data_IF_364669178564
#
_entry.id   IF_364669178564
#
_cell.length_a   1.000
_cell.length_b   1.000
_cell.length_c   1.000
_cell.angle_alpha   90.00
_cell.angle_beta   90.00
_cell.angle_gamma   90.00
#
_symmetry.space_group_name_H-M   'P 1'
#
loop_
_entity.id
_entity.type
_entity.pdbx_description
1 polymer ?
#
# COMPACT_ATOMS: atom_id res chain seq x y z
N UNK A 1 -15.34 11.75 -1.48
CA UNK A 1 -14.59 10.52 -1.39
C UNK A 1 -14.02 10.46 -0.46
N UNK A 2 -12.73 11.34 -0.39
CA UNK A 2 -11.95 11.74 1.12
C UNK A 2 -12.46 11.74 2.35
N UNK A 3 -13.32 12.38 2.20
CA UNK A 3 -13.97 12.38 3.65
C UNK A 3 -14.47 11.07 4.11
N UNK A 4 -15.43 10.61 3.36
CA UNK A 4 -15.50 8.99 3.66
C UNK A 4 -14.68 8.03 3.78
N UNK A 5 -13.83 8.08 3.70
CA UNK A 5 -12.27 7.47 3.56
C UNK A 5 -11.80 7.38 4.90
N UNK A 6 -12.12 8.92 5.09
CA UNK A 6 -11.40 9.22 6.44
C UNK A 6 -12.36 8.82 7.20
N UNK A 7 -13.72 8.88 7.33
CA UNK A 7 -14.69 8.43 8.33
C UNK A 7 -14.61 7.03 8.71
N UNK A 8 -14.47 5.82 7.52
CA UNK A 8 -14.21 4.23 7.63
C UNK A 8 -13.07 4.39 8.17
N UNK A 9 -11.90 5.01 7.89
CA UNK A 9 -10.61 4.04 8.39
C UNK A 9 -10.42 5.06 9.81
N UNK A 10 -11.28 6.24 10.03
CA UNK A 10 -11.16 6.35 11.41
C UNK A 10 -12.40 5.28 12.23
N UNK A 11 -13.41 4.75 11.87
CA UNK A 11 -14.06 3.88 11.98
C UNK A 11 -13.58 2.18 12.75
N UNK A 12 -12.74 2.42 11.54
CA UNK A 12 -12.04 0.20 11.81
C UNK A 12 -11.34 0.49 12.58
N UNK A 13 -10.11 1.81 12.97
CA UNK A 13 -9.06 1.35 13.20
C UNK A 13 -9.34 2.12 15.50
N UNK A 14 -10.31 3.01 15.13
CA UNK A 14 -10.50 3.31 16.71
C UNK A 14 -11.34 2.11 17.49
N UNK A 15 -11.54 1.81 19.09
CA UNK A 15 -11.66 1.23 19.50
C UNK A 15 -12.80 1.48 20.04
N UNK A 16 -14.38 0.69 19.51
CA UNK A 16 -15.59 1.03 20.28
C UNK A 16 -15.97 -0.16 20.82
N UNK A 17 -16.96 -0.01 21.07
CA UNK A 17 -18.08 -1.12 21.28
C UNK A 17 -18.88 -1.51 20.27
N UNK A 18 -19.20 -2.27 20.37
CA UNK A 18 -20.36 -2.79 19.15
C UNK A 18 -21.27 -2.43 18.56
N UNK A 19 -22.13 -1.73 19.45
CA UNK A 19 -23.44 -1.01 19.42
C UNK A 19 -22.93 0.63 19.01
N UNK A 20 -21.97 0.81 19.24
CA UNK A 20 -21.57 2.63 18.95
C UNK A 20 -20.95 2.53 17.53
N UNK A 21 -20.18 1.08 17.48
CA UNK A 21 -19.71 0.91 15.98
C UNK A 21 -20.88 1.01 15.03
N UNK A 22 -21.29 0.27 15.06
CA UNK A 22 -23.02 0.17 14.12
C UNK A 22 -24.02 1.14 14.16
N UNK A 23 -23.84 2.39 14.94
CA UNK A 23 -24.45 3.33 15.25
C UNK A 23 -23.63 4.06 14.49
N UNK A 24 -22.48 4.56 14.43
CA UNK A 24 -21.78 5.04 13.74
C UNK A 24 -21.50 4.89 11.92
N UNK A 25 -21.49 3.56 11.38
CA UNK A 25 -21.81 2.96 10.32
C UNK A 25 -22.76 3.03 9.98
N UNK A 26 -24.25 3.38 10.41
CA UNK A 26 -25.39 4.04 10.09
C UNK A 26 -25.51 5.10 9.79
N UNK A 27 -24.53 5.99 10.61
CA UNK A 27 -24.50 7.24 10.27
C UNK A 27 -24.00 7.32 8.89
N UNK A 28 -22.75 7.10 8.99
CA UNK A 28 -22.10 7.41 7.73
C UNK A 28 -22.69 6.94 6.55
N UNK A 29 -23.72 5.77 6.32
CA UNK A 29 -24.60 5.45 5.37
C UNK A 29 -25.65 6.65 5.14
N UNK A 30 -26.33 7.13 6.65
CA UNK A 30 -27.14 8.03 5.88
C UNK A 30 -26.96 9.19 5.36
N UNK A 31 -25.72 9.03 5.98
CA UNK A 31 -24.86 10.89 4.90
C UNK A 31 -24.60 10.68 3.86
N UNK A 32 -24.29 9.59 3.56
CA UNK A 32 -23.97 9.20 1.87
C UNK A 32 -25.62 9.31 1.71
N UNK A 33 -26.44 8.57 1.75
CA UNK A 33 -27.26 8.42 1.25
C UNK A 33 -27.90 10.05 0.89
N UNK A 34 -28.38 10.51 1.73
CA UNK A 34 -27.96 12.09 2.11
C UNK A 34 -27.55 13.15 0.68
N UNK A 35 -26.69 12.24 0.43
CA UNK A 35 -25.54 13.69 -0.47
C UNK A 35 -25.73 12.51 -2.02
N UNK A 36 -26.46 11.66 -2.11
CA UNK A 36 -26.85 11.52 -3.24
C UNK A 36 -25.79 10.29 -3.72
N UNK A 37 -24.67 9.96 -2.83
CA UNK A 37 -23.99 8.60 -2.67
C UNK A 37 -24.98 7.02 -2.58
N UNK A 38 -24.54 6.39 -3.57
CA UNK A 38 -24.89 4.44 -3.43
C UNK A 38 -24.23 4.06 -2.34
N UNK A 39 -25.18 3.56 -1.68
CA UNK A 39 -25.60 2.89 0.00
C UNK A 39 -24.01 1.83 -0.82
N UNK A 40 -24.42 0.85 -1.37
CA UNK A 40 -23.69 0.15 -2.37
C UNK A 40 -21.72 0.40 -2.29
N UNK A 41 -21.55 1.44 -2.58
CA UNK A 41 -20.36 2.01 -2.72
C UNK A 41 -19.62 2.36 -1.51
N UNK A 42 -20.33 2.39 -0.64
CA UNK A 42 -19.24 3.01 0.98
C UNK A 42 -19.36 1.61 1.54
N UNK A 43 -20.75 0.51 1.19
CA UNK A 43 -20.26 -0.64 1.99
C UNK A 43 -19.36 -1.86 1.32
N UNK A 44 -18.87 -1.44 0.13
CA UNK A 44 -17.81 -2.38 -0.31
C UNK A 44 -15.89 -0.96 0.26
N UNK A 45 -16.57 -0.07 0.44
CA UNK A 45 -15.28 0.17 1.61
C UNK A 45 -14.78 -0.07 2.65
N UNK A 46 -15.99 -0.91 3.37
CA UNK A 46 -16.16 -1.52 4.41
C UNK A 46 -15.29 -2.53 4.67
N UNK A 47 -15.47 -3.19 3.37
CA UNK A 47 -14.88 -5.00 2.99
C UNK A 47 -12.90 -4.62 3.00
N UNK A 48 -12.76 -3.24 2.68
CA UNK A 48 -10.98 -3.56 2.68
C UNK A 48 -10.75 -3.42 1.04
N UNK A 49 -9.23 -3.19 0.78
CA UNK A 49 -8.89 -3.41 -0.34
C UNK A 49 -9.00 -5.44 -0.45
N UNK A 50 -9.43 -5.69 -0.95
CA UNK A 50 -9.10 -7.60 -1.43
C UNK A 50 -7.94 -7.69 -2.25
N UNK A 51 -7.23 -7.03 -2.12
CA UNK A 51 -5.42 -7.19 -2.57
C UNK A 51 -5.02 -7.49 -1.24
N UNK A 52 -4.28 -8.59 -1.12
CA UNK A 52 -3.00 -8.61 -0.57
C UNK A 52 -1.85 -7.96 -0.24
N UNK A 53 -1.43 -6.89 0.53
CA UNK A 53 -0.11 -6.27 1.18
C UNK A 53 0.85 -7.09 0.33
N UNK A 54 1.28 -6.88 -0.45
CA UNK A 54 2.47 -6.55 -1.10
C UNK A 54 3.97 -6.66 0.09
N UNK A 55 4.60 -7.63 0.22
CA UNK A 55 5.96 -6.97 1.09
C UNK A 55 6.77 -5.84 0.33
N UNK A 56 7.16 -5.05 0.91
CA UNK A 56 8.29 -4.00 0.50
C UNK A 56 9.30 -4.50 -0.80
N UNK A 57 10.04 -5.52 -0.86
CA UNK A 57 10.51 -6.40 -1.41
C UNK A 57 9.99 -6.76 -3.13
N UNK A 58 8.70 -7.04 -3.21
CA UNK A 58 8.19 -7.44 -4.23
C UNK A 58 7.47 -6.01 -4.82
N UNK A 59 7.60 -4.97 -4.12
CA UNK A 59 6.77 -3.61 -4.90
C UNK A 59 8.48 -3.11 -5.85
N UNK A 60 7.67 -2.53 -6.72
CA UNK A 60 8.25 -1.59 -7.49
C UNK A 60 8.64 -0.28 -7.07
N UNK A 61 9.58 -0.03 -7.43
CA UNK A 61 10.04 1.73 -6.83
C UNK A 61 11.71 2.36 -6.77
N UNK A 62 11.95 3.08 -6.40
CA UNK A 62 13.35 3.33 -5.67
C UNK A 62 13.67 2.38 -4.99
N UNK A 63 15.58 2.03 -4.93
CA UNK A 63 15.57 1.02 -3.79
C UNK A 63 17.55 1.74 -3.65
N UNK A 64 17.84 1.56 -2.41
CA UNK A 64 19.06 2.00 -1.98
C UNK A 64 19.69 0.42 -1.77
N UNK A 65 20.76 0.40 -2.10
CA UNK A 65 21.86 -0.46 -1.62
C UNK A 65 23.35 -0.25 -1.03
N UNK A 66 23.30 -0.37 -0.08
CA UNK A 66 24.54 0.20 0.80
C UNK A 66 25.50 -0.58 1.17
N UNK A 67 27.16 -0.14 0.81
CA UNK A 67 28.39 -0.60 0.83
C UNK A 67 28.08 -1.28 2.76
N UNK A 68 28.62 -2.37 2.44
CA UNK A 68 29.42 -3.18 4.15
C UNK A 68 30.55 -2.68 4.54
N UNK A 69 31.50 -2.31 3.85
CA UNK A 69 32.94 -1.82 4.06
C UNK A 69 33.34 -0.53 3.94
N UNK A 70 32.21 0.44 3.51
CA UNK A 70 32.64 2.09 3.18
C UNK A 70 31.10 2.85 2.71
N UNK A 71 30.87 4.08 3.03
CA UNK A 71 29.58 4.63 2.92
C UNK A 71 29.23 5.09 1.48
N UNK A 72 29.76 4.01 0.78
CA UNK A 72 29.30 4.45 -0.80
C UNK A 72 27.42 3.98 -0.94
N UNK A 73 26.67 4.31 -1.36
CA UNK A 73 25.16 3.97 -1.50
C UNK A 73 24.96 4.08 -2.83
N UNK A 74 24.04 3.24 -3.26
CA UNK A 74 23.71 2.84 -4.96
C UNK A 74 22.60 2.93 -4.80
N UNK A 75 22.04 4.20 -5.28
CA UNK A 75 19.94 4.13 -5.72
C UNK A 75 20.09 4.00 -7.03
N UNK A 76 18.59 3.25 -7.34
CA UNK A 76 18.32 2.43 -8.67
C UNK A 76 16.84 2.78 -8.46
N UNK A 77 16.23 2.48 -9.71
CA UNK A 77 14.69 2.62 -9.97
C UNK A 77 14.55 1.51 -10.63
N UNK A 78 13.16 0.97 -10.27
CA UNK A 78 12.91 -0.40 -11.10
C UNK A 78 11.41 -0.06 -11.36
N UNK A 79 10.93 -0.83 -12.38
CA UNK A 79 9.47 -1.03 -12.72
C UNK A 79 9.17 -2.82 -12.37
N UNK A 80 10.11 -3.06 -11.83
CA UNK A 80 9.86 -4.42 -11.74
C UNK A 80 9.81 -4.37 -9.95
N UNK A 81 9.57 -5.84 -9.38
CA UNK A 81 9.46 -5.90 -8.09
C UNK A 81 11.26 -5.28 -7.68
N UNK A 82 11.89 -4.87 -6.57
CA UNK A 82 13.13 -4.69 -6.21
C UNK A 82 13.69 -6.21 -6.04
N UNK A 83 13.27 -6.84 -5.59
CA UNK A 83 13.25 -8.32 -5.18
C UNK A 83 14.22 -8.91 -6.84
N UNK A 84 13.54 -8.74 -8.09
CA UNK A 84 13.98 -9.37 -9.33
C UNK A 84 14.96 -8.64 -9.53
N UNK A 85 14.94 -7.22 -9.32
CA UNK A 85 16.17 -6.30 -10.08
C UNK A 85 17.24 -6.66 -8.86
N UNK A 86 17.33 -6.91 -7.93
CA UNK A 86 18.28 -6.97 -7.07
C UNK A 86 19.26 -8.56 -7.60
N UNK A 87 18.12 -9.70 -7.63
CA UNK A 87 18.81 -10.72 -8.49
C UNK A 87 19.31 -10.41 -9.73
N UNK A 88 18.84 -9.49 -10.30
CA UNK A 88 19.74 -9.50 -12.22
C UNK A 88 21.20 -8.76 -11.73
N UNK A 89 20.70 -7.83 -10.63
CA UNK A 89 22.26 -6.91 -10.53
C UNK A 89 23.41 -7.80 -9.96
N UNK A 90 22.96 -8.96 -8.77
CA UNK A 90 23.80 -10.05 -8.57
C UNK A 90 24.36 -10.93 -9.63
N UNK A 91 23.49 -11.29 -10.33
CA UNK A 91 23.78 -12.38 -11.87
C UNK A 91 24.78 -11.42 -12.56
N UNK A 92 24.43 -10.07 -13.15
CA UNK A 92 25.38 -9.09 -14.02
C UNK A 92 26.76 -9.37 -13.43
N UNK A 93 26.82 -9.03 -12.03
CA UNK A 93 28.13 -9.08 -11.18
C UNK A 93 29.21 -10.41 -11.15
N UNK A 94 28.14 -11.93 -11.09
CA UNK A 94 28.67 -13.40 -11.01
C UNK A 94 29.15 -13.39 -12.72
N UNK A 95 28.86 -12.79 -13.74
CA UNK A 95 28.84 -12.87 -14.88
C UNK A 95 29.74 -12.39 -15.76
N UNK A 96 30.32 -11.24 -14.96
CA UNK A 96 31.25 -10.09 -15.35
C UNK A 96 30.68 -9.47 -16.46
N UNK A 97 29.32 -8.65 -16.77
CA UNK A 97 28.49 -8.20 -17.33
C UNK A 97 28.72 -6.54 -17.58
N UNK A 98 29.39 -6.54 -17.64
CA UNK A 98 29.77 -4.93 -17.38
C UNK A 98 29.16 -3.69 -18.86
N UNK A 99 27.77 -3.96 -19.33
CA UNK A 99 26.53 -3.46 -19.78
C UNK A 99 26.43 -3.25 -18.54
N UNK A 100 24.81 -1.72 -18.58
CA UNK A 100 24.62 -1.19 -17.83
C UNK A 100 23.15 -2.12 -17.59
N UNK A 101 22.90 -2.51 -16.09
CA UNK A 101 22.08 -3.64 -15.67
C UNK A 101 20.85 -2.48 -15.81
#
# INVERSE_FOLDING_TARGET
>A
MASFNFLIHRLLNFPLSKEKFEHEKQLIKNIAKSNGYSVHLIDKRFLGNPKDKLDNNEKSGIYEISCKDCDQKYIGQTKRSILTRFKEHMAHLKYDRTEKS
#
